data_IF_620455683496
#
_entry.id   IF_620455683496
#
_cell.length_a   1.000
_cell.length_b   1.000
_cell.length_c   1.000
_cell.angle_alpha   90.00
_cell.angle_beta   90.00
_cell.angle_gamma   90.00
#
_symmetry.space_group_name_H-M   'P 1'
#
loop_
_entity.id
_entity.type
_entity.pdbx_description
1 polymer ?
#
# COMPACT_ATOMS: atom_id res chain seq x y z
N UNK A 1 -1.51 -37.09 -63.17
CA UNK A 1 -1.77 -38.02 -61.67
C UNK A 1 -0.58 -37.50 -60.55
N UNK A 2 -0.35 -36.33 -59.73
CA UNK A 2 0.28 -36.15 -58.78
C UNK A 2 -0.24 -36.32 -57.57
N UNK A 3 -0.11 -36.56 -56.97
CA UNK A 3 -0.40 -36.53 -55.43
C UNK A 3 -0.58 -35.08 -54.39
N UNK A 4 -1.13 -34.30 -54.22
CA UNK A 4 -0.56 -33.27 -53.25
C UNK A 4 -0.19 -33.76 -51.42
N UNK A 5 0.74 -33.15 -51.48
CA UNK A 5 0.95 -33.55 -50.00
C UNK A 5 0.25 -32.94 -49.00
N UNK A 6 -0.84 -33.28 -47.87
CA UNK A 6 -1.45 -32.30 -47.09
C UNK A 6 -0.25 -31.69 -46.22
N UNK A 7 -0.58 -30.34 -45.82
CA UNK A 7 0.00 -29.84 -44.31
C UNK A 7 -0.49 -30.43 -43.27
N UNK A 8 -0.32 -31.30 -42.90
CA UNK A 8 -0.96 -31.47 -41.40
C UNK A 8 -0.11 -32.40 -40.06
N UNK A 9 1.08 -32.08 -40.08
CA UNK A 9 1.75 -32.46 -39.57
C UNK A 9 2.91 -31.67 -38.89
N UNK A 10 2.56 -30.63 -38.13
CA UNK A 10 3.69 -29.86 -37.30
C UNK A 10 3.08 -29.50 -35.94
N UNK A 11 2.17 -29.91 -35.21
CA UNK A 11 1.72 -29.99 -34.32
C UNK A 11 2.10 -30.92 -33.01
N UNK A 12 2.68 -31.58 -33.00
CA UNK A 12 3.30 -32.50 -31.51
C UNK A 12 2.02 -32.22 -30.53
N UNK A 13 1.57 -33.74 -30.33
CA UNK A 13 0.39 -34.21 -29.24
C UNK A 13 1.41 -33.93 -28.20
N UNK A 14 0.53 -33.02 -27.16
CA UNK A 14 1.40 -32.83 -26.02
C UNK A 14 0.82 -34.45 -24.96
N UNK A 15 1.65 -35.25 -24.84
CA UNK A 15 1.33 -36.45 -23.91
C UNK A 15 -0.04 -36.27 -22.84
N UNK A 16 -0.42 -37.01 -22.80
CA UNK A 16 -1.81 -37.00 -21.91
C UNK A 16 -1.07 -36.81 -20.23
N UNK A 17 -0.15 -37.05 -20.20
CA UNK A 17 0.35 -37.17 -18.48
C UNK A 17 0.83 -35.70 -18.63
N UNK A 18 1.64 -35.05 -19.83
CA UNK A 18 1.97 -33.79 -19.38
C UNK A 18 0.86 -33.18 -19.26
N UNK A 19 -0.30 -33.45 -20.16
CA UNK A 19 -1.83 -32.41 -19.49
C UNK A 19 -2.19 -32.67 -18.27
N UNK A 20 -2.35 -33.40 -17.84
CA UNK A 20 -2.41 -33.77 -16.25
C UNK A 20 -1.71 -32.84 -15.70
N UNK A 21 -0.42 -32.76 -15.79
CA UNK A 21 0.48 -32.06 -14.47
C UNK A 21 0.31 -30.50 -15.46
N UNK A 22 0.13 -30.32 -16.37
CA UNK A 22 -0.32 -28.10 -16.80
C UNK A 22 -1.62 -28.32 -16.23
N UNK A 23 -2.54 -28.95 -16.23
CA UNK A 23 -3.71 -28.91 -15.53
C UNK A 23 -3.87 -28.84 -13.84
N UNK A 24 -2.73 -29.55 -13.33
CA UNK A 24 -2.63 -29.32 -11.86
C UNK A 24 -1.65 -28.29 -11.02
N UNK A 25 -1.07 -27.99 -12.32
CA UNK A 25 0.02 -26.39 -11.78
C UNK A 25 -0.87 -25.50 -12.04
N UNK A 26 -1.76 -26.04 -13.21
CA UNK A 26 -2.52 -24.47 -13.40
C UNK A 26 -3.71 -24.25 -12.23
N UNK A 27 -4.14 -25.36 -11.67
CA UNK A 27 -5.42 -25.03 -10.85
C UNK A 27 -4.29 -25.01 -9.55
N UNK A 28 -3.21 -25.21 -9.16
CA UNK A 28 -2.26 -24.50 -7.81
C UNK A 28 -1.96 -23.09 -7.56
N UNK A 29 -1.85 -22.97 -9.10
CA UNK A 29 -1.57 -20.95 -9.69
C UNK A 29 -2.47 -20.45 -9.38
N UNK A 30 -4.28 -21.21 -9.09
CA UNK A 30 -5.39 -20.56 -9.29
C UNK A 30 -5.31 -20.54 -7.68
N UNK A 31 -5.63 -21.71 -6.89
CA UNK A 31 -6.02 -21.78 -5.89
C UNK A 31 -5.51 -21.16 -4.68
N UNK A 32 -3.78 -21.48 -4.97
CA UNK A 32 -2.87 -20.99 -3.37
C UNK A 32 -3.34 -19.50 -3.64
N UNK A 33 -2.74 -18.62 -3.99
CA UNK A 33 -3.55 -17.63 -3.99
C UNK A 33 -4.99 -17.33 -3.15
N UNK A 34 -5.63 -17.50 -3.52
CA UNK A 34 -6.98 -17.73 -3.50
C UNK A 34 -7.57 -17.68 -1.31
N UNK A 35 -7.05 -19.28 -1.63
CA UNK A 35 -6.39 -19.87 -0.28
C UNK A 35 -5.59 -19.17 0.92
N UNK A 36 -4.33 -18.36 0.29
CA UNK A 36 -3.68 -17.90 1.19
C UNK A 36 -4.28 -15.97 1.10
N UNK A 37 -4.73 -15.77 0.23
CA UNK A 37 -5.88 -14.73 0.58
C UNK A 37 -6.98 -14.81 1.88
N UNK A 38 -7.47 -15.89 1.86
CA UNK A 38 -8.57 -16.35 2.74
C UNK A 38 -7.73 -16.53 4.27
N UNK A 39 -6.74 -17.30 3.83
CA UNK A 39 -5.71 -17.26 5.53
C UNK A 39 -5.40 -15.91 5.77
N UNK A 40 -4.68 -15.09 4.91
CA UNK A 40 -4.45 -14.53 5.57
C UNK A 40 -5.54 -13.05 6.18
N UNK A 41 -6.56 -13.00 5.45
CA UNK A 41 -7.68 -12.29 5.41
C UNK A 41 -8.37 -12.25 6.37
N UNK A 42 -8.74 -13.61 7.31
CA UNK A 42 -9.62 -13.92 7.68
C UNK A 42 -9.36 -14.41 9.04
N UNK A 43 -8.22 -15.61 8.81
CA UNK A 43 -7.90 -16.51 9.95
C UNK A 43 -6.72 -15.28 10.88
N UNK A 44 -5.63 -15.02 9.91
CA UNK A 44 -4.13 -14.71 10.71
C UNK A 44 -4.54 -13.32 10.68
N UNK A 45 -5.42 -12.46 9.95
CA UNK A 45 -5.24 -11.06 9.51
C UNK A 45 -5.36 -9.85 10.90
N UNK A 46 -5.72 -10.79 11.59
CA UNK A 46 -6.14 -10.03 13.30
C UNK A 46 -4.87 -10.52 14.19
N UNK A 47 -4.04 -11.37 13.48
CA UNK A 47 -2.81 -11.92 14.85
C UNK A 47 -1.82 -11.01 14.63
N UNK A 48 -0.79 -10.70 15.84
CA UNK A 48 -0.35 -9.56 15.85
C UNK A 48 1.34 -9.84 15.52
N UNK A 49 1.29 -10.96 14.91
CA UNK A 49 2.73 -11.18 13.96
C UNK A 49 2.73 -10.77 12.72
N UNK A 50 1.55 -10.04 12.19
CA UNK A 50 1.17 -9.95 10.62
C UNK A 50 1.35 -8.34 10.60
N UNK A 51 1.45 -7.54 11.93
CA UNK A 51 1.58 -5.94 11.83
C UNK A 51 2.79 -6.04 13.10
N UNK A 52 3.76 -4.44 12.37
CA UNK A 52 4.62 -3.91 13.06
C UNK A 52 3.92 -3.91 15.00
N UNK A 53 4.56 -4.03 15.86
CA UNK A 53 4.06 -3.01 17.16
C UNK A 53 3.79 -1.99 17.10
N UNK A 54 4.38 -1.09 16.76
CA UNK A 54 4.36 0.69 16.12
C UNK A 54 2.91 0.77 16.18
N UNK A 55 2.69 -0.30 14.56
CA UNK A 55 1.19 -0.34 14.07
C UNK A 55 0.37 -1.08 14.78
N UNK A 56 0.57 -1.57 15.61
CA UNK A 56 -0.50 -2.41 16.59
C UNK A 56 -1.14 -1.17 17.72
N UNK A 57 0.28 -0.81 17.79
CA UNK A 57 0.04 -0.07 19.35
C UNK A 57 -0.89 1.76 19.19
N UNK A 58 -0.32 2.24 17.92
CA UNK A 58 -0.59 3.06 17.09
C UNK A 58 -2.22 3.87 17.81
N UNK A 59 -2.44 5.17 18.41
CA UNK A 59 -3.87 5.39 18.96
C UNK A 59 -3.85 6.54 17.69
N UNK A 60 -2.88 7.31 16.89
CA UNK A 60 -3.07 8.08 15.74
C UNK A 60 -2.15 8.12 14.30
N UNK A 61 -2.60 7.75 13.60
CA UNK A 61 -2.29 7.28 12.15
C UNK A 61 -1.99 8.20 11.47
N UNK A 62 -1.14 8.69 10.75
CA UNK A 62 -1.25 9.50 9.53
C UNK A 62 -0.76 9.01 8.50
N UNK A 63 -1.49 9.01 7.45
CA UNK A 63 -1.20 8.89 6.06
C UNK A 63 -0.75 9.56 5.00
N UNK A 64 0.11 9.83 4.10
CA UNK A 64 0.57 10.83 4.23
C UNK A 64 1.01 10.55 1.92
N UNK A 65 0.04 11.61 1.29
CA UNK A 65 -0.01 11.09 0.03
C UNK A 65 -0.03 11.97 -0.74
N UNK A 66 0.28 12.31 -1.99
CA UNK A 66 0.49 13.12 -3.01
C UNK A 66 -0.61 13.81 -3.97
N UNK A 67 -1.97 12.77 -4.26
CA UNK A 67 -2.87 13.39 -4.76
C UNK A 67 -4.12 12.82 -4.28
N UNK A 68 -5.34 12.97 -4.55
CA UNK A 68 -6.81 12.40 -3.66
C UNK A 68 -6.94 11.72 -4.93
N UNK A 69 -7.04 10.39 -5.06
CA UNK A 69 -7.49 8.56 -5.04
C UNK A 69 -6.36 8.39 -4.30
N UNK A 70 -5.64 8.57 -4.25
CA UNK A 70 -4.26 7.57 -3.95
C UNK A 70 -4.33 6.45 -2.58
N UNK A 71 -5.02 6.83 -1.36
CA UNK A 71 -5.80 6.98 -0.14
C UNK A 71 -6.41 5.36 -0.46
N UNK A 72 -7.05 5.20 -1.99
CA UNK A 72 -8.23 3.77 -1.86
C UNK A 72 -7.53 3.30 -2.97
N UNK A 73 -6.60 3.90 -3.79
CA UNK A 73 -5.62 2.99 -5.04
C UNK A 73 -4.77 2.08 -4.34
N UNK A 74 -3.74 2.96 -3.48
CA UNK A 74 -2.83 2.45 -2.99
C UNK A 74 -2.98 1.81 -1.41
N UNK A 75 -3.28 2.35 -0.70
CA UNK A 75 -3.03 2.44 0.81
C UNK A 75 -4.83 1.83 1.67
N UNK A 76 -5.62 1.45 0.89
CA UNK A 76 -6.76 1.04 1.66
C UNK A 76 -6.43 -0.27 2.37
N UNK A 77 -6.17 -1.03 2.28
CA UNK A 77 -5.43 -2.43 2.56
C UNK A 77 -4.52 -1.85 4.00
N UNK A 78 -3.94 -1.18 3.83
CA UNK A 78 -2.70 -0.59 4.76
C UNK A 78 -3.84 0.51 5.83
N UNK A 79 -4.64 1.07 5.20
CA UNK A 79 -5.88 2.08 6.52
C UNK A 79 -6.75 0.98 7.03
N UNK A 80 -7.45 0.15 6.13
CA UNK A 80 -8.42 -0.41 7.20
C UNK A 80 -7.73 -1.87 7.84
N UNK A 81 -6.69 -1.92 7.80
CA UNK A 81 -5.68 -3.04 8.06
C UNK A 81 -5.35 -2.49 9.79
N UNK A 82 -5.51 -1.58 9.63
CA UNK A 82 -4.98 -0.73 11.27
C UNK A 82 -6.36 -0.29 11.99
N UNK A 83 -6.88 1.15 10.94
CA UNK A 83 -8.01 1.78 11.65
C UNK A 83 -9.53 0.42 12.17
N UNK A 84 -9.26 -0.71 11.68
CA UNK A 84 -10.29 -1.54 11.62
C UNK A 84 -10.18 -2.53 13.13
N UNK A 85 -8.75 -1.99 13.67
CA UNK A 85 -8.26 -3.28 14.87
C UNK A 85 -9.15 -3.04 16.14
N UNK A 86 -9.17 -1.66 16.23
CA UNK A 86 -9.26 -1.04 17.36
C UNK A 86 -10.48 0.70 17.27
N UNK A 87 -11.26 0.73 17.09
CA UNK A 87 -12.28 1.88 17.51
C UNK A 87 -11.66 3.29 17.85
N UNK A 88 -10.67 2.91 18.52
CA UNK A 88 -10.06 4.22 19.20
C UNK A 88 -8.66 4.83 18.21
N UNK A 89 -8.73 4.78 17.34
CA UNK A 89 -7.49 4.65 16.53
C UNK A 89 -7.97 5.74 15.71
N UNK A 90 -7.84 7.26 15.31
CA UNK A 90 -7.97 8.02 14.84
C UNK A 90 -6.83 8.03 13.94
N UNK A 91 -7.45 7.97 12.24
CA UNK A 91 -6.85 8.37 11.05
C UNK A 91 -6.82 9.62 11.08
N UNK A 92 -5.53 10.26 9.82
CA UNK A 92 -5.64 11.49 9.61
C UNK A 92 -5.10 11.19 7.91
N UNK A 93 -5.85 11.68 6.90
CA UNK A 93 -5.04 11.55 5.57
C UNK A 93 -4.22 13.18 5.19
N UNK A 94 -2.82 13.64 4.97
CA UNK A 94 -2.49 14.63 4.51
C UNK A 94 -2.02 14.29 2.79
N UNK A 95 -2.72 14.99 2.09
CA UNK A 95 -2.29 14.90 0.71
C UNK A 95 -1.50 16.47 0.25
N UNK A 96 -0.48 15.72 -0.13
CA UNK A 96 0.35 17.38 -1.02
C UNK A 96 -0.19 18.18 -1.54
N UNK A 97 -1.33 17.64 -2.67
CA UNK A 97 -1.49 18.44 -3.70
C UNK A 97 -3.35 18.46 -3.53
N UNK A 98 -3.91 19.23 -4.21
CA UNK A 98 -5.75 18.80 -4.19
C UNK A 98 -5.37 18.52 -5.74
N UNK A 99 -4.46 18.06 -6.58
CA UNK A 99 -4.65 17.32 -7.72
C UNK A 99 -5.21 18.29 -8.76
N UNK A 100 -5.02 18.96 -9.29
CA UNK A 100 -5.50 20.26 -9.79
C UNK A 100 -4.90 20.52 -11.43
N UNK A 101 -4.08 19.15 -11.47
CA UNK A 101 -3.32 19.53 -13.35
C UNK A 101 -4.36 19.29 -14.37
N UNK A 102 -5.69 19.08 -14.01
CA UNK A 102 -7.18 19.13 -15.24
C UNK A 102 -7.87 20.11 -14.70
N UNK A 103 -7.33 21.24 -13.68
CA UNK A 103 -8.39 22.13 -13.01
C UNK A 103 -9.39 21.83 -12.37
N UNK A 104 -9.35 20.77 -11.97
CA UNK A 104 -10.43 19.90 -10.82
C UNK A 104 -10.08 19.57 -9.28
N UNK A 105 -9.66 20.43 -9.00
CA UNK A 105 -8.74 20.52 -7.40
C UNK A 105 -9.86 21.10 -6.34
N UNK A 106 -10.37 22.05 -6.24
CA UNK A 106 -11.65 21.78 -5.78
C UNK A 106 -13.00 20.53 -5.79
N UNK A 107 -13.19 20.32 -6.49
CA UNK A 107 -13.76 19.29 -6.97
C UNK A 107 -13.64 17.52 -6.29
N UNK A 108 -11.96 17.56 -6.88
CA UNK A 108 -11.45 16.29 -5.93
C UNK A 108 -11.13 16.89 -4.83
N UNK A 109 -10.68 17.81 -3.88
CA UNK A 109 -10.62 18.25 -2.73
C UNK A 109 -12.06 17.65 -2.28
N UNK A 110 -13.41 17.84 -2.33
CA UNK A 110 -14.85 17.50 -1.80
C UNK A 110 -14.74 15.68 -2.10
N UNK A 111 -14.38 15.44 -3.44
CA UNK A 111 -14.46 14.27 -3.10
C UNK A 111 -13.91 13.27 -2.08
N UNK A 112 -12.23 13.88 -1.74
CA UNK A 112 -11.40 13.20 -0.88
C UNK A 112 -12.28 13.52 -0.11
N UNK A 113 -12.90 14.23 0.90
CA UNK A 113 -13.63 14.06 2.07
C UNK A 113 -14.75 13.01 1.89
N UNK A 114 -15.37 12.96 1.02
CA UNK A 114 -16.05 11.15 1.36
C UNK A 114 -15.19 10.56 1.25
N UNK A 115 -14.47 10.09 0.28
CA UNK A 115 -13.15 8.94 0.44
C UNK A 115 -12.77 8.42 1.82
N UNK A 116 -12.21 9.93 2.38
CA UNK A 116 -11.91 9.93 3.80
C UNK A 116 -13.01 9.41 4.60
N UNK A 117 -14.07 9.89 4.67
CA UNK A 117 -15.29 9.23 5.14
C UNK A 117 -15.58 7.68 5.48
N UNK A 118 -15.80 7.01 3.86
CA UNK A 118 -15.43 5.74 3.28
C UNK A 118 -14.51 4.94 4.07
N UNK A 119 -13.41 5.23 4.33
CA UNK A 119 -12.21 4.26 4.90
C UNK A 119 -12.21 4.96 6.54
N UNK A 120 -12.95 5.69 7.12
CA UNK A 120 -13.04 5.85 8.47
C UNK A 120 -11.97 6.67 8.99
N UNK A 121 -11.33 7.81 8.14
CA UNK A 121 -10.81 8.99 8.75
C UNK A 121 -12.18 9.84 8.68
N UNK A 122 -11.61 10.82 9.80
CA UNK A 122 -12.40 12.17 10.22
C UNK A 122 -11.86 13.44 8.81
N UNK A 123 -13.12 13.82 9.13
CA UNK A 123 -12.78 14.92 8.19
C UNK A 123 -11.96 15.74 8.26
N UNK A 124 -12.06 15.98 10.09
CA UNK A 124 -10.96 17.25 10.16
C UNK A 124 -9.47 16.81 10.15
N UNK A 125 -9.40 15.88 9.99
CA UNK A 125 -8.12 15.06 9.71
C UNK A 125 -8.19 14.49 8.24
N UNK A 126 -8.71 14.83 7.77
CA UNK A 126 -8.54 14.71 6.06
C UNK A 126 -8.20 16.31 5.35
N UNK A 127 -7.34 16.13 4.80
CA UNK A 127 -6.77 17.82 4.16
C UNK A 127 -5.77 17.24 2.78
N UNK A 128 -6.34 18.23 1.72
CA UNK A 128 -5.45 18.45 0.95
C UNK A 128 -4.56 19.74 0.43
N UNK A 129 -3.55 20.07 0.68
CA UNK A 129 -2.84 21.01 0.40
C UNK A 129 -3.06 21.38 -0.80
N UNK A 130 -2.66 22.62 -0.98
CA UNK A 130 -3.28 23.68 -2.61
C UNK A 130 -2.02 24.44 -2.00
N UNK A 131 -0.65 24.02 -1.91
CA UNK A 131 0.54 25.15 -2.24
C UNK A 131 1.47 25.29 -3.75
N UNK A 132 1.25 26.89 -3.76
CA UNK A 132 2.20 26.66 -5.70
C UNK A 132 3.42 26.18 -5.51
N UNK A 133 4.27 25.18 -4.65
CA UNK A 133 5.27 24.72 -5.02
C UNK A 133 4.91 23.28 -4.88
N UNK A 134 3.66 22.86 -4.89
CA UNK A 134 3.18 21.40 -4.36
C UNK A 134 1.70 20.90 -5.46
N UNK A 135 1.75 22.07 -7.12
CA UNK A 135 1.00 21.79 -7.71
C UNK A 135 0.93 20.74 -8.40
N UNK A 136 -0.12 19.57 -8.67
CA UNK A 136 0.25 18.13 -9.27
C UNK A 136 0.72 18.51 -10.72
N UNK A 137 2.06 18.05 -10.95
CA UNK A 137 2.48 17.62 -12.13
C UNK A 137 3.84 16.41 -12.19
N UNK A 138 3.09 15.71 -12.75
CA UNK A 138 4.06 14.01 -12.97
C UNK A 138 5.20 14.53 -13.53
N UNK A 139 5.82 15.72 -14.02
CA UNK A 139 7.31 15.67 -14.65
C UNK A 139 8.31 16.68 -13.31
N UNK A 140 7.13 17.29 -12.13
CA UNK A 140 8.43 17.89 -11.34
C UNK A 140 8.63 16.60 -10.18
N UNK A 141 10.01 17.29 -9.87
CA UNK A 141 10.24 16.83 -8.48
C UNK A 141 9.72 17.89 -7.55
N UNK A 142 8.76 17.35 -6.37
CA UNK A 142 8.45 18.29 -5.88
C UNK A 142 9.79 19.13 -3.83
N UNK A 143 9.60 19.72 -3.74
CA UNK A 143 10.51 20.50 -2.79
C UNK A 143 10.38 19.54 -1.35
N UNK A 144 11.33 19.08 -1.17
CA UNK A 144 10.87 17.73 -0.19
C UNK A 144 10.72 18.47 0.98
N UNK A 145 11.81 19.73 1.70
CA UNK A 145 11.93 20.52 3.01
C UNK A 145 10.89 20.92 3.09
N UNK A 146 9.65 21.58 2.13
CA UNK A 146 8.80 21.98 2.11
C UNK A 146 7.66 20.92 2.72
N UNK A 147 7.53 19.90 2.29
CA UNK A 147 6.70 18.24 2.84
C UNK A 147 7.17 18.08 3.97
N UNK A 148 8.48 18.08 4.46
CA UNK A 148 8.93 17.51 5.74
C UNK A 148 8.40 18.63 6.69
N UNK A 149 8.78 20.02 6.68
CA UNK A 149 7.92 21.25 7.16
C UNK A 149 6.11 20.72 7.68
N UNK A 150 5.66 20.48 6.36
CA UNK A 150 4.17 20.11 6.12
C UNK A 150 4.10 19.16 7.05
N UNK A 151 4.68 17.93 7.21
CA UNK A 151 4.20 16.54 7.51
C UNK A 151 4.95 16.98 9.13
N UNK A 152 5.77 17.55 9.39
CA UNK A 152 6.16 17.92 10.86
C UNK A 152 5.19 18.59 11.66
N UNK A 153 4.56 19.60 11.07
CA UNK A 153 3.10 20.59 11.51
C UNK A 153 2.29 19.23 11.97
N UNK A 154 1.77 18.63 11.27
CA UNK A 154 0.58 17.81 11.20
C UNK A 154 1.20 16.95 12.41
N UNK A 155 2.10 16.01 12.91
CA UNK A 155 2.35 15.17 13.39
C UNK A 155 2.44 15.40 14.49
N UNK A 156 3.08 17.32 14.95
CA UNK A 156 2.46 17.82 16.26
C UNK A 156 1.07 17.78 16.55
N UNK A 157 0.58 18.29 15.26
CA UNK A 157 -0.74 18.68 15.45
C UNK A 157 -1.81 18.06 15.89
N UNK A 158 -1.87 16.82 15.18
CA UNK A 158 -2.50 15.91 15.59
C UNK A 158 -2.08 14.50 16.24
N UNK A 159 -0.98 15.03 17.47
CA UNK A 159 -0.29 13.72 17.96
C UNK A 159 0.24 12.63 17.29
N UNK A 160 0.46 12.37 16.17
CA UNK A 160 0.36 11.24 15.67
C UNK A 160 1.92 10.40 16.00
N UNK A 161 1.69 8.85 16.00
CA UNK A 161 2.19 8.31 16.43
C UNK A 161 2.80 6.56 15.53
N UNK A 162 2.22 7.15 14.62
CA UNK A 162 2.38 5.81 13.17
C UNK A 162 2.24 6.86 11.87
N UNK A 163 3.36 6.26 10.77
CA UNK A 163 2.46 7.44 9.31
C UNK A 163 2.84 6.18 8.19
N UNK A 164 2.28 5.92 7.67
CA UNK A 164 2.25 5.58 5.76
C UNK A 164 2.13 6.05 5.28
N UNK A 165 3.61 5.69 4.38
CA UNK A 165 3.60 6.75 2.67
C UNK A 165 4.05 6.04 1.84
N UNK A 166 4.51 6.54 0.73
CA UNK A 166 5.59 5.36 -0.60
C UNK A 166 6.38 5.17 -0.04
N UNK A 167 7.07 4.09 -0.75
CA UNK A 167 8.27 3.80 -0.88
C UNK A 167 9.09 4.46 -2.17
N UNK A 168 10.49 4.17 -2.34
CA UNK A 168 11.64 5.12 -3.29
C UNK A 168 10.97 4.67 -4.81
N UNK A 169 9.76 4.10 -4.83
CA UNK A 169 9.50 3.63 -6.39
C UNK A 169 7.73 4.31 -6.45
N UNK A 170 7.19 5.08 -5.70
CA UNK A 170 6.46 5.75 -5.37
C UNK A 170 5.37 5.15 -6.12
N UNK A 171 5.01 3.67 -6.07
CA UNK A 171 4.69 2.92 -6.84
C UNK A 171 4.19 2.48 -8.34
N UNK A 172 4.04 3.86 -8.82
CA UNK A 172 4.27 3.63 -10.47
C UNK A 172 5.59 4.79 -11.06
N UNK A 173 6.09 5.17 -9.98
CA UNK A 173 7.49 5.81 -10.70
C UNK A 173 7.18 7.21 -10.74
N UNK A 174 5.97 7.85 -10.34
CA UNK A 174 5.43 8.78 -10.31
C UNK A 174 6.42 9.84 -9.24
N UNK A 175 6.77 11.29 -10.13
CA UNK A 175 7.90 12.37 -9.24
C UNK A 175 7.04 12.50 -7.78
N UNK A 176 5.96 13.01 -7.76
CA UNK A 176 5.66 13.47 -7.01
C UNK A 176 5.49 12.59 -5.64
N UNK A 177 4.89 11.29 -6.30
CA UNK A 177 4.89 10.34 -4.60
C UNK A 177 6.11 9.98 -4.46
N UNK A 178 7.35 9.84 -5.21
CA UNK A 178 8.51 9.74 -5.05
C UNK A 178 9.27 11.24 -4.17
N UNK A 179 8.71 12.26 -4.33
CA UNK A 179 9.07 13.31 -3.36
C UNK A 179 8.37 13.12 -1.97
N UNK A 180 7.20 12.88 -2.03
CA UNK A 180 6.57 12.82 -0.94
C UNK A 180 7.40 11.21 0.00
N UNK A 181 7.70 9.93 -0.79
CA UNK A 181 8.29 9.36 -0.17
C UNK A 181 9.65 10.05 0.39
N UNK A 182 10.69 10.38 -0.21
CA UNK A 182 11.65 11.08 -0.09
C UNK A 182 11.60 12.08 1.41
N UNK A 183 10.60 12.57 1.83
CA UNK A 183 10.17 13.88 2.52
C UNK A 183 9.73 13.31 3.81
N UNK A 184 9.08 12.47 3.57
CA UNK A 184 8.97 12.03 4.79
C UNK A 184 10.07 10.56 5.51
N UNK A 185 10.28 9.72 4.73
CA UNK A 185 11.53 8.90 4.83
C UNK A 185 12.82 9.90 5.41
N UNK A 186 13.21 10.72 5.27
CA UNK A 186 14.32 11.62 5.76
C UNK A 186 14.05 12.30 6.97
N UNK A 187 12.38 12.70 6.80
CA UNK A 187 11.65 13.22 8.38
C UNK A 187 11.56 12.20 9.45
N UNK A 188 11.70 10.88 8.96
CA UNK A 188 11.53 9.48 9.58
C UNK A 188 12.58 9.34 10.33
N UNK A 189 13.59 9.43 9.17
CA UNK A 189 15.06 8.75 9.86
C UNK A 189 15.93 10.02 10.14
N UNK A 190 15.42 10.91 10.14
CA UNK A 190 16.62 12.15 10.93
C UNK A 190 16.24 12.81 12.17
N UNK A 191 14.84 12.99 12.10
CA UNK A 191 14.40 13.72 13.86
C UNK A 191 14.18 12.59 14.58
N UNK A 192 14.64 12.99 15.94
CA UNK A 192 14.68 12.47 16.92
C UNK A 192 13.00 11.71 17.38
N UNK A 193 12.17 12.76 17.26
CA UNK A 193 10.50 13.00 17.87
C UNK A 193 10.22 12.30 16.82
N UNK A 194 10.60 12.10 15.60
CA UNK A 194 9.96 11.49 14.18
C UNK A 194 8.96 10.06 14.60
N UNK A 195 7.80 9.73 14.73
CA UNK A 195 6.67 8.68 14.67
C UNK A 195 7.42 7.42 13.82
N UNK A 196 6.98 6.67 14.21
CA UNK A 196 7.23 5.12 13.16
C UNK A 196 6.99 5.12 11.60
N UNK A 197 7.69 5.40 10.58
CA UNK A 197 7.05 5.27 9.54
C UNK A 197 7.27 4.28 9.00
N UNK A 198 6.25 3.69 7.83
CA UNK A 198 6.04 2.54 7.39
C UNK A 198 5.88 2.80 5.49
N UNK A 199 6.51 2.41 5.05
CA UNK A 199 6.47 2.42 2.95
C UNK A 199 5.96 1.06 2.77
N UNK A 200 4.62 1.91 1.51
CA UNK A 200 4.39 0.73 1.01
C UNK A 200 4.97 0.46 -0.31
N UNK A 201 5.32 -0.88 -0.70
CA UNK A 201 6.32 -1.58 -1.01
C UNK A 201 5.93 -1.51 -2.96
N UNK A 202 6.82 -0.96 -3.19
CA UNK A 202 6.77 -0.73 -5.38
C UNK A 202 7.36 -1.74 -5.48
N UNK A 203 6.15 -2.23 -6.64
CA UNK A 203 6.38 -3.62 -7.35
C UNK A 203 6.39 -3.31 -8.89
N UNK A 204 7.16 -4.56 -9.78
CA UNK A 204 7.12 -4.30 -11.14
C UNK A 204 5.43 -4.66 -11.92
N UNK A 205 5.18 -4.00 -12.78
CA UNK A 205 4.04 -4.02 -13.70
C UNK A 205 3.25 -5.26 -14.06
N UNK A 206 4.57 -6.32 -13.66
CA UNK A 206 3.09 -7.86 -13.82
C UNK A 206 2.64 -7.96 -12.91
N UNK A 207 3.73 -7.94 -11.40
CA UNK A 207 3.30 -8.21 -10.20
C UNK A 207 2.04 -6.92 -9.42
N UNK A 208 2.25 -5.81 -10.08
CA UNK A 208 0.98 -4.77 -9.91
C UNK A 208 -0.48 -5.33 -10.05
N UNK A 209 -0.68 -5.65 -11.13
CA UNK A 209 -1.94 -6.26 -11.83
C UNK A 209 -2.33 -8.03 -12.32
N UNK A 210 -1.42 -9.10 -11.22
CA UNK A 210 -1.29 -10.28 -11.14
C UNK A 210 -2.50 -10.84 -10.31
N UNK A 211 -3.11 -9.70 -10.12
CA UNK A 211 -4.64 -9.93 -8.90
C UNK A 211 -4.00 -10.38 -7.83
N UNK A 212 -4.13 -11.43 -7.45
CA UNK A 212 -3.69 -12.21 -6.07
C UNK A 212 -2.73 -12.99 -6.38
N UNK A 213 -2.23 -13.85 -7.46
CA UNK A 213 -1.15 -14.21 -8.40
C UNK A 213 0.32 -13.94 -7.05
N UNK A 214 0.29 -12.45 -7.31
CA UNK A 214 1.85 -11.70 -6.30
C UNK A 214 1.91 -12.29 -4.90
N UNK A 215 1.09 -12.67 -4.31
CA UNK A 215 0.60 -12.95 -2.95
C UNK A 215 1.22 -14.09 -2.29
N UNK A 216 1.49 -14.84 -3.12
CA UNK A 216 2.51 -16.35 -2.56
C UNK A 216 3.78 -15.99 -2.53
N UNK A 217 4.25 -14.80 -3.55
CA UNK A 217 5.85 -14.48 -3.48
C UNK A 217 5.74 -13.40 -2.44
N UNK A 218 4.90 -12.52 -2.30
CA UNK A 218 4.85 -11.27 -1.35
C UNK A 218 5.09 -12.15 0.52
N UNK A 219 4.47 -13.10 0.69
CA UNK A 219 3.70 -13.73 1.99
C UNK A 219 5.03 -14.43 2.18
N UNK A 220 6.22 -15.14 1.89
CA UNK A 220 7.12 -15.56 1.76
C UNK A 220 8.15 -15.60 2.77
N UNK A 221 8.12 -14.09 2.62
CA UNK A 221 8.64 -13.53 3.96
C UNK A 221 8.07 -13.76 5.34
N UNK A 222 6.97 -13.72 5.33
CA UNK A 222 6.14 -13.90 6.48
C UNK A 222 5.55 -15.65 7.01
N UNK A 223 5.94 -16.25 5.97
CA UNK A 223 5.35 -17.69 6.64
C UNK A 223 5.80 -17.74 7.32
N UNK A 224 6.77 -18.04 8.49
CA UNK A 224 6.87 -18.30 9.85
C UNK A 224 6.07 -17.80 10.52
N UNK A 225 5.73 -16.73 10.44
CA UNK A 225 4.37 -15.38 11.18
C UNK A 225 3.35 -16.19 10.60
N UNK A 226 2.87 -16.49 9.95
CA UNK A 226 1.77 -17.35 9.44
C UNK A 226 1.75 -18.52 9.92
N UNK A 227 2.75 -19.72 9.94
CA UNK A 227 2.90 -20.62 10.83
C UNK A 227 2.55 -20.43 11.45
N UNK A 228 3.07 -19.47 12.40
CA UNK A 228 3.17 -19.67 14.10
C UNK A 228 1.36 -19.00 14.02
N UNK A 229 0.70 -18.35 13.39
CA UNK A 229 -0.39 -17.39 13.47
C UNK A 229 -1.32 -18.77 13.80
N UNK A 230 -1.49 -19.31 12.82
CA UNK A 230 -1.95 -20.80 12.38
C UNK A 230 -2.13 -21.89 13.85
N UNK A 231 -1.11 -21.70 14.22
CA UNK A 231 -0.85 -22.98 15.10
C UNK A 231 -0.91 -22.30 16.50
N UNK A 232 -0.55 -21.39 17.06
CA UNK A 232 -0.95 -20.86 18.60
C UNK A 232 -1.25 -19.17 18.14
N UNK A 233 -2.58 -18.80 18.09
CA UNK A 233 -2.60 -17.23 18.18
C UNK A 233 -2.09 -16.23 19.00
N UNK A 234 -1.80 -15.36 18.65
CA UNK A 234 -1.03 -14.44 19.77
C UNK A 234 -1.80 -12.57 19.32
N UNK A 235 -1.50 -12.80 20.54
CA UNK A 235 -2.07 -11.03 21.17
C UNK A 235 -0.95 -10.04 20.81
N UNK A 236 0.14 -10.30 21.68
CA UNK A 236 1.32 -9.60 21.50
C UNK A 236 2.29 -9.55 20.54
N UNK A 237 3.17 -8.67 19.89
CA UNK A 237 4.27 -8.79 18.52
C UNK A 237 5.38 -8.91 19.41
N UNK A 238 6.45 -9.91 18.88
CA UNK A 238 7.61 -9.74 18.92
C UNK A 238 8.76 -8.52 18.46
N UNK A 239 9.39 -7.59 19.39
CA UNK A 239 10.03 -6.54 18.79
C UNK A 239 10.72 -6.71 17.46
N UNK A 240 11.15 -7.91 16.93
CA UNK A 240 11.65 -8.52 16.12
C UNK A 240 10.80 -8.21 14.63
N UNK A 241 9.72 -8.32 14.85
CA UNK A 241 8.61 -8.42 13.87
C UNK A 241 8.22 -6.89 13.39
N UNK A 242 9.39 -5.62 14.19
CA UNK A 242 8.66 -4.51 13.58
C UNK A 242 9.29 -4.21 12.11
N UNK A 243 9.52 -4.49 11.57
CA UNK A 243 10.48 -4.43 10.50
C UNK A 243 9.19 -4.11 9.25
N UNK A 244 8.01 -5.04 8.80
CA UNK A 244 7.69 -5.91 8.07
C UNK A 244 6.34 -6.35 8.40
N UNK A 245 5.08 -5.17 7.29
CA UNK A 245 3.58 -5.21 7.68
C UNK A 245 3.50 -6.31 6.41
N UNK A 246 2.39 -7.08 6.29
CA UNK A 246 1.59 -7.66 5.34
C UNK A 246 -0.06 -7.62 5.62
N UNK A 247 -0.48 -6.77 4.92
CA UNK A 247 -2.26 -6.65 5.34
C UNK A 247 -2.57 -7.04 4.07
N UNK A 248 -3.80 -7.67 4.58
CA UNK A 248 -4.88 -8.27 3.33
C UNK A 248 -6.64 -7.88 3.68
N UNK A 249 -7.19 -7.59 2.53
CA UNK A 249 -8.62 -6.90 2.36
C UNK A 249 -9.20 -8.07 2.99
N UNK A 250 -10.05 -8.62 3.68
CA UNK A 250 -11.74 -9.02 3.62
C UNK A 250 -12.50 -8.47 2.50
N UNK A 251 -13.23 -8.94 2.55
CA UNK A 251 -14.62 -9.02 1.31
C UNK A 251 -14.81 -7.77 1.64
N UNK A 252 -15.56 -6.98 2.69
CA UNK A 252 -15.95 -6.05 3.48
C UNK A 252 -15.09 -4.92 3.33
N UNK A 253 -13.71 -5.32 3.76
CA UNK A 253 -12.49 -4.04 3.60
C UNK A 253 -12.32 -3.20 1.56
N UNK A 254 -12.46 -4.58 1.33
CA UNK A 254 -12.89 -4.14 -0.27
C UNK A 254 -13.96 -3.79 -1.04
N UNK A 255 -14.79 -4.04 -0.64
CA UNK A 255 -16.34 -3.09 -0.22
C UNK A 255 -15.86 -1.56 0.06
N UNK A 256 -15.68 -1.31 0.97
CA UNK A 256 -14.80 -0.25 1.97
C UNK A 256 -13.94 0.79 1.04
N UNK A 257 -13.12 0.12 0.54
CA UNK A 257 -12.10 0.02 -1.23
C UNK A 257 -12.86 0.74 -2.00
N UNK A 258 -13.64 -0.07 -2.24
CA UNK A 258 -14.79 0.51 -3.22
C UNK A 258 -15.60 1.35 -3.28
N UNK A 259 -16.07 1.48 -2.31
CA UNK A 259 -16.97 3.06 -2.14
C UNK A 259 -16.42 4.08 -1.79
N UNK A 260 -15.03 3.85 -1.39
CA UNK A 260 -14.24 5.07 -1.39
C UNK A 260 -13.82 5.40 -2.68
N UNK A 261 -13.08 4.83 -3.34
CA UNK A 261 -13.00 5.18 -4.59
C UNK A 261 -14.40 5.96 -5.47
N UNK A 262 -16.07 5.19 -5.22
CA UNK A 262 -16.33 5.66 -5.61
C UNK A 262 -16.74 7.23 -5.21
N UNK A 263 -16.43 7.85 -4.67
CA UNK A 263 -16.25 9.06 -3.97
C UNK A 263 -15.48 10.04 -4.79
N UNK A 264 -14.56 9.67 -5.58
CA UNK A 264 -14.16 10.28 -6.63
C UNK A 264 -14.33 10.23 -8.12
N UNK A 265 -15.75 10.16 -8.44
CA UNK A 265 -16.14 10.75 -9.79
C UNK A 265 -15.57 10.93 -10.98
N UNK A 266 -14.82 12.49 -10.79
CA UNK A 266 -14.11 13.29 -11.33
C UNK A 266 -12.73 12.24 -11.98
N UNK A 267 -12.49 11.07 -11.00
CA UNK A 267 -11.26 10.41 -11.35
C UNK A 267 -12.03 8.76 -11.41
N UNK A 268 -13.65 8.33 -12.12
CA UNK A 268 -13.92 7.12 -12.31
C UNK A 268 -13.24 6.55 -13.46
N UNK A 269 -12.24 6.57 -14.37
CA UNK A 269 -12.32 6.13 -15.86
C UNK A 269 -12.38 4.65 -15.67
N UNK A 270 -12.22 4.09 -16.88
CA UNK A 270 -12.33 2.41 -17.33
C UNK A 270 -11.07 1.76 -16.53
N UNK A 271 -10.07 2.46 -16.97
CA UNK A 271 -8.49 1.74 -16.56
C UNK A 271 -8.68 1.80 -14.82
N UNK A 272 -8.97 2.71 -14.35
CA UNK A 272 -9.50 2.52 -12.83
C UNK A 272 -10.24 1.32 -12.26
N UNK A 273 -11.80 1.35 -13.12
CA UNK A 273 -12.21 0.19 -12.94
C UNK A 273 -11.51 -1.25 -12.90
N UNK A 274 -11.20 -1.32 -13.88
CA UNK A 274 -9.90 -2.13 -14.43
C UNK A 274 -8.99 -2.60 -12.74
N UNK A 275 -8.24 -1.37 -12.43
CA UNK A 275 -6.92 -1.06 -11.34
C UNK A 275 -7.82 -1.42 -9.91
N UNK A 276 -9.15 -1.44 -9.67
CA UNK A 276 -9.83 -1.51 -8.26
C UNK A 276 -10.09 -3.16 -8.64
N UNK A 277 -10.00 -3.62 -9.22
CA UNK A 277 -10.13 -5.62 -9.63
C UNK A 277 -8.65 -6.06 -9.67
N UNK A 278 -8.04 -5.79 -10.44
CA UNK A 278 -6.61 -6.48 -10.58
C UNK A 278 -5.26 -6.19 -10.11
N UNK A 279 -5.54 -4.69 -9.20
CA UNK A 279 -4.24 -4.74 -8.77
C UNK A 279 -4.19 -5.55 -7.68
N UNK A 280 -3.15 -5.67 -6.85
CA UNK A 280 -2.72 -6.34 -5.78
C UNK A 280 -2.82 -5.20 -4.38
N UNK A 281 -2.51 -3.98 -5.11
CA UNK A 281 -2.75 -3.00 -3.92
C UNK A 281 -4.01 -2.37 -3.44
N UNK A 282 -5.05 -3.51 -4.40
CA UNK A 282 -6.43 -2.98 -3.86
C UNK A 282 -6.65 -4.21 -2.87
N UNK A 283 -6.19 -5.70 -2.75
CA UNK A 283 -6.49 -6.65 -2.08
C UNK A 283 -5.29 -6.65 -1.36
N UNK A 284 -4.07 -6.20 -1.04
CA UNK A 284 -3.43 -6.63 0.08
C UNK A 284 -1.98 -5.70 -0.15
N UNK A 285 -1.56 -5.56 0.66
CA UNK A 285 -0.13 -4.43 0.89
C UNK A 285 0.80 -5.10 1.59
N UNK A 286 2.13 -4.70 1.62
CA UNK A 286 3.37 -5.12 2.07
C UNK A 286 3.86 -3.44 2.81
N UNK A 287 4.42 -4.05 3.82
CA UNK A 287 4.83 -2.45 4.63
C UNK A 287 6.43 -2.62 4.87
N UNK A 288 7.27 -1.95 4.51
CA UNK A 288 8.56 -1.43 5.46
C UNK A 288 8.67 -0.67 6.36
N UNK A 289 9.46 -0.79 7.20
CA UNK A 289 9.67 0.56 8.13
C UNK A 289 10.70 1.20 7.72
N UNK A 290 10.81 2.13 7.81
CA UNK A 290 11.86 3.71 7.34
C UNK A 290 12.95 3.20 8.80
N UNK A 291 14.30 2.96 8.25
CA UNK A 291 15.04 2.73 8.83
C UNK A 291 15.41 4.63 9.82
N UNK A 292 16.03 4.17 11.08
CA UNK A 292 16.41 5.65 11.77
C UNK A 292 17.90 6.00 11.36
N UNK A 293 18.25 6.79 10.97
CA UNK A 293 19.75 7.03 10.92
C UNK A 293 20.74 6.70 12.11
N UNK A 294 21.24 6.23 12.24
CA UNK A 294 22.66 5.84 13.29
C UNK A 294 23.09 7.19 13.46
N UNK A 295 22.81 7.74 14.71
CA UNK A 295 23.66 8.80 15.64
C UNK A 295 24.61 9.12 14.67
N UNK A 296 25.07 9.80 13.49
CA UNK A 296 26.30 10.31 13.77
C UNK A 296 27.69 9.96 14.68
N UNK A 297 28.34 9.20 14.56
CA UNK A 297 29.09 8.99 15.23
C UNK A 297 30.45 10.90 15.13
N UNK A 298 30.02 11.54 16.37
CA UNK A 298 30.88 12.58 16.61
C UNK A 298 31.78 12.84 15.28
N UNK A 299 31.78 13.53 14.12
CA UNK A 299 33.42 13.90 14.14
C UNK A 299 34.61 13.66 14.87
N UNK A 300 35.16 12.11 14.83
CA UNK A 300 36.76 12.61 15.52
C UNK A 300 37.46 13.38 14.63
N UNK A 301 37.32 15.30 15.17
CA UNK A 301 38.59 16.07 14.91
C UNK A 301 39.65 15.91 14.77
N UNK A 302 40.08 15.56 13.79
CA UNK A 302 41.45 15.21 13.59
C UNK A 302 42.21 16.62 14.63
N UNK A 303 42.99 16.01 15.82
CA UNK A 303 43.76 17.02 16.18
C UNK A 303 45.49 16.02 15.44
#
# INVERSE_FOLDING_TARGET
>A
MHLAAKPSQLIGRVPRRAWRWIIRVALLALLVPVLLQWVIAYIVGSDARILPPQLLAAKNLLIVTAHPDDECLFFSPSILGVLDRNRAITGGLLVMSTGNNYGLGDVRKKELQGSCKALGIHSERCVAMDHPELQDNPRVWWNTELIESIVHEHVKKWQIDAILTFDEGGVSGHLNHRAVSAAVRNYAATNPDAPAAFTLTTTSLLRKYTFLGDLPLTALPFAWRILGALSYPATTADPKDGTRALVANTWNRYLKTRHAFAQHPSQYTWDRHLYMVVSRYVWFNDLKRVERAAPHAAQRTHN
#
